data_IF_674291173011
#
_entry.id   IF_674291173011
#
_cell.length_a   1.000
_cell.length_b   1.000
_cell.length_c   1.000
_cell.angle_alpha   90.00
_cell.angle_beta   90.00
_cell.angle_gamma   90.00
#
_symmetry.space_group_name_H-M   'P 1'
#
loop_
_entity.id
_entity.type
_entity.pdbx_description
1 polymer ?
#
# COMPACT_ATOMS: atom_id res chain seq x y z
N UNK A 1 12.93 -4.43 22.02
CA UNK A 1 13.82 -4.48 22.43
C UNK A 1 14.11 -4.44 24.06
N UNK A 2 14.83 -5.49 24.81
CA UNK A 2 14.51 -5.39 25.97
C UNK A 2 15.77 -4.54 26.41
N UNK A 3 15.42 -3.74 27.88
CA UNK A 3 15.82 -2.81 28.01
C UNK A 3 17.42 -3.18 28.78
N UNK A 4 17.31 -4.12 29.38
CA UNK A 4 18.59 -4.90 30.39
C UNK A 4 18.21 -6.60 29.71
N UNK A 5 19.45 -7.12 29.42
CA UNK A 5 19.60 -8.77 29.37
C UNK A 5 20.35 -9.31 30.40
N UNK A 6 20.80 -10.29 30.81
CA UNK A 6 21.40 -11.33 31.48
C UNK A 6 22.14 -12.67 29.65
N UNK A 7 22.98 -12.56 30.21
CA UNK A 7 23.46 -13.81 28.77
C UNK A 7 24.65 -14.55 30.21
N UNK A 8 24.50 -16.28 30.40
CA UNK A 8 25.10 -16.98 31.04
C UNK A 8 26.15 -17.22 29.80
N UNK A 9 27.81 -17.47 30.15
CA UNK A 9 28.68 -17.91 29.27
C UNK A 9 29.65 -18.44 29.75
N UNK A 10 29.83 -19.95 29.81
CA UNK A 10 30.72 -20.62 31.05
C UNK A 10 30.55 -20.00 32.14
N UNK A 11 29.95 -20.22 32.98
CA UNK A 11 29.70 -20.31 34.26
C UNK A 11 29.55 -18.47 34.82
N UNK A 12 29.33 -17.89 33.94
CA UNK A 12 29.77 -15.67 34.09
C UNK A 12 28.22 -15.61 33.92
N UNK A 13 28.30 -14.85 34.19
CA UNK A 13 27.00 -13.88 33.65
C UNK A 13 27.50 -12.77 33.90
N UNK A 14 27.03 -11.95 32.76
CA UNK A 14 26.96 -10.76 31.87
C UNK A 14 26.02 -10.05 32.20
N UNK A 15 25.65 -8.70 32.88
CA UNK A 15 24.44 -7.35 33.01
C UNK A 15 24.46 -6.90 31.74
N UNK A 16 23.82 -6.72 31.04
CA UNK A 16 24.23 -5.81 30.04
C UNK A 16 23.11 -4.64 29.95
N UNK A 17 22.79 -3.24 29.81
CA UNK A 17 21.97 -2.41 29.88
C UNK A 17 22.05 -1.72 28.25
N UNK A 18 20.85 -1.83 27.91
CA UNK A 18 20.70 -1.26 26.31
C UNK A 18 20.86 0.12 26.65
N UNK A 19 21.55 0.58 25.41
CA UNK A 19 21.76 1.97 25.59
C UNK A 19 21.15 2.83 24.82
N UNK A 20 20.26 2.69 24.32
CA UNK A 20 18.63 3.19 23.28
C UNK A 20 18.11 3.78 23.95
N UNK A 21 18.14 5.23 24.61
CA UNK A 21 17.41 5.72 25.48
C UNK A 21 15.93 6.10 24.55
N UNK A 22 15.67 5.82 23.82
CA UNK A 22 14.40 6.00 22.47
C UNK A 22 13.64 5.17 23.02
N UNK A 23 14.16 3.87 23.52
CA UNK A 23 13.43 2.54 24.07
C UNK A 23 12.60 3.24 25.58
N UNK A 24 12.93 4.31 26.69
CA UNK A 24 12.66 4.48 27.34
C UNK A 24 11.63 5.93 27.40
N UNK A 25 12.38 6.88 26.23
CA UNK A 25 11.68 8.28 26.39
C UNK A 25 10.92 8.35 25.67
N UNK A 26 10.07 7.27 24.33
CA UNK A 26 9.51 7.57 23.45
C UNK A 26 8.23 7.20 23.37
N UNK A 27 6.89 6.77 23.70
CA UNK A 27 5.80 5.70 23.90
C UNK A 27 5.63 5.21 22.62
N UNK A 28 5.57 4.01 22.99
CA UNK A 28 5.61 2.92 21.30
C UNK A 28 6.99 2.18 20.62
N UNK A 29 8.08 3.12 21.42
CA UNK A 29 9.39 2.66 20.93
C UNK A 29 9.89 1.35 20.66
N UNK A 30 9.55 0.41 19.71
CA UNK A 30 10.83 -0.78 19.59
C UNK A 30 11.93 -0.87 19.07
N UNK A 31 12.40 0.09 18.79
CA UNK A 31 14.24 -0.13 18.41
C UNK A 31 14.27 0.97 17.88
N UNK A 32 15.53 1.54 16.90
CA UNK A 32 16.14 0.03 16.32
C UNK A 32 17.64 -0.25 16.72
N UNK A 33 18.53 0.42 15.43
CA UNK A 33 19.63 0.46 15.99
C UNK A 33 20.59 2.17 16.30
N UNK A 34 21.89 2.37 16.78
CA UNK A 34 22.83 3.51 17.36
C UNK A 34 24.06 3.76 16.09
N UNK A 35 24.24 4.60 15.64
CA UNK A 35 25.53 4.78 14.99
C UNK A 35 26.35 5.06 15.41
N UNK A 36 27.98 5.52 15.35
CA UNK A 36 28.59 6.82 15.85
C UNK A 36 29.88 6.38 15.11
N UNK A 37 30.49 7.24 14.57
CA UNK A 37 32.24 7.69 14.13
C UNK A 37 32.19 8.81 14.01
N UNK A 38 33.28 9.75 14.30
CA UNK A 38 34.00 10.58 13.84
C UNK A 38 33.55 11.56 12.68
N UNK A 39 33.61 10.73 11.35
CA UNK A 39 33.46 11.32 10.35
C UNK A 39 31.99 11.77 9.99
N UNK A 40 31.10 10.56 10.49
CA UNK A 40 29.47 10.43 10.17
C UNK A 40 28.67 10.74 11.19
N UNK A 41 29.31 11.84 12.47
CA UNK A 41 28.13 12.12 13.54
C UNK A 41 27.22 11.06 14.42
N UNK A 42 26.28 11.58 14.94
CA UNK A 42 25.65 10.21 15.62
C UNK A 42 24.22 9.77 14.98
N UNK A 43 23.98 8.71 14.88
CA UNK A 43 23.01 8.00 14.05
C UNK A 43 22.04 7.28 14.55
N UNK A 44 21.30 7.26 13.47
CA UNK A 44 19.90 6.28 14.44
C UNK A 44 18.86 6.49 13.33
N UNK A 45 18.08 4.81 13.62
CA UNK A 45 17.15 4.20 12.96
C UNK A 45 16.29 4.21 14.43
N UNK A 46 15.07 5.10 14.11
CA UNK A 46 14.64 4.83 15.12
C UNK A 46 12.91 3.86 14.57
N UNK A 47 12.25 3.08 15.39
CA UNK A 47 10.67 2.44 15.08
C UNK A 47 9.69 2.55 16.17
N UNK A 48 8.40 2.52 15.77
CA UNK A 48 7.24 3.06 17.24
C UNK A 48 6.31 2.10 16.37
N UNK A 49 5.56 1.48 17.33
CA UNK A 49 4.95 0.87 17.00
C UNK A 49 3.39 1.28 18.08
N UNK A 50 2.47 2.32 17.60
CA UNK A 50 1.42 2.87 18.21
C UNK A 50 -0.21 2.78 17.30
N UNK A 51 -1.42 2.48 18.38
CA UNK A 51 -2.36 3.02 17.31
C UNK A 51 -2.62 1.59 16.03
N UNK A 52 -1.99 1.32 16.44
CA UNK A 52 -2.03 0.52 15.05
C UNK A 52 -0.89 0.33 13.97
N UNK A 53 -0.40 1.35 13.99
CA UNK A 53 0.80 2.00 13.12
C UNK A 53 2.52 1.46 13.65
N UNK A 54 3.22 1.51 12.40
CA UNK A 54 4.17 1.42 12.76
C UNK A 54 4.88 2.60 11.80
N UNK A 55 5.88 3.13 12.63
CA UNK A 55 6.78 4.44 11.75
C UNK A 55 8.19 3.87 11.98
N UNK A 56 9.14 4.19 11.45
CA UNK A 56 10.70 4.00 10.98
C UNK A 56 11.03 5.41 11.27
N UNK A 57 11.83 5.91 11.44
CA UNK A 57 12.99 7.47 11.36
C UNK A 57 13.92 6.98 10.78
N UNK A 58 14.79 7.71 10.36
CA UNK A 58 16.41 7.51 9.50
C UNK A 58 16.84 8.81 9.87
N UNK A 59 17.74 8.81 11.21
CA UNK A 59 18.30 10.01 11.60
C UNK A 59 19.80 9.94 11.14
N UNK A 60 20.94 10.35 10.08
CA UNK A 60 22.13 10.83 10.24
C UNK A 60 22.76 12.21 10.37
N UNK A 61 24.25 12.14 10.81
CA UNK A 61 24.68 13.38 11.60
C UNK A 61 23.92 14.09 12.61
N UNK A 62 22.92 13.46 13.23
CA UNK A 62 22.54 14.84 14.30
C UNK A 62 23.30 14.52 15.39
N UNK A 63 24.58 15.86 15.37
CA UNK A 63 25.31 15.84 16.05
C UNK A 63 26.48 15.01 16.14
N UNK A 64 27.96 15.65 17.09
CA UNK A 64 28.99 14.95 17.17
C UNK A 64 28.93 15.25 18.57
N UNK A 65 30.20 14.44 19.39
CA UNK A 65 30.22 14.60 20.74
C UNK A 65 30.68 16.19 20.66
N UNK A 66 30.19 17.05 22.00
CA UNK A 66 29.40 15.76 23.50
C UNK A 66 28.07 15.71 23.01
N UNK A 67 27.40 16.26 21.94
CA UNK A 67 26.09 16.40 21.70
C UNK A 67 25.42 15.20 21.52
N UNK A 68 25.03 14.32 22.76
CA UNK A 68 24.90 12.83 21.93
C UNK A 68 22.94 12.85 22.16
N UNK A 69 22.68 13.84 22.61
CA UNK A 69 21.28 13.89 22.20
C UNK A 69 20.59 14.17 21.48
N UNK A 70 21.43 14.80 20.62
CA UNK A 70 20.09 15.42 19.16
C UNK A 70 19.40 14.14 18.63
N UNK A 71 20.42 12.97 18.22
CA UNK A 71 19.73 12.04 17.76
C UNK A 71 18.62 11.11 18.34
N UNK A 72 18.42 11.64 19.68
CA UNK A 72 16.62 11.44 20.14
C UNK A 72 15.84 12.41 19.89
N UNK A 73 16.17 13.51 19.83
CA UNK A 73 15.41 14.66 19.90
C UNK A 73 14.99 14.83 18.63
N UNK A 74 15.52 14.57 17.50
CA UNK A 74 15.18 15.05 16.18
C UNK A 74 14.54 13.85 15.52
N UNK A 75 14.62 12.04 16.42
CA UNK A 75 13.45 11.23 16.17
C UNK A 75 12.49 11.61 16.99
N UNK A 76 12.28 12.01 17.81
CA UNK A 76 11.11 12.07 18.38
C UNK A 76 10.45 13.24 17.28
N UNK A 77 10.94 14.11 17.22
CA UNK A 77 10.17 15.23 16.09
C UNK A 77 9.67 14.39 14.86
N UNK A 78 10.43 13.76 14.22
CA UNK A 78 10.03 12.93 13.25
C UNK A 78 8.88 11.97 13.33
N UNK A 79 8.85 11.18 14.51
CA UNK A 79 8.17 10.66 15.21
C UNK A 79 6.80 11.45 15.28
N UNK A 80 6.67 12.35 15.96
CA UNK A 80 5.42 13.39 16.13
C UNK A 80 4.90 14.08 14.78
N UNK A 81 5.77 14.10 13.93
CA UNK A 81 5.00 14.48 12.52
C UNK A 81 4.80 13.39 11.85
N UNK A 82 5.31 12.46 11.66
CA UNK A 82 3.89 10.93 11.25
C UNK A 82 2.82 11.38 11.70
N UNK A 83 3.07 10.78 13.23
CA UNK A 83 1.96 10.52 14.03
C UNK A 83 0.71 11.75 13.79
N UNK A 84 1.51 13.09 13.84
CA UNK A 84 -0.17 14.07 13.68
C UNK A 84 -0.45 14.48 12.29
N UNK A 85 0.81 14.13 10.96
CA UNK A 85 0.20 14.60 10.10
C UNK A 85 -0.51 13.55 9.33
N UNK A 86 -0.12 12.32 9.64
CA UNK A 86 -0.27 11.13 8.77
C UNK A 86 -1.43 10.71 9.07
N UNK A 87 -3.18 10.13 8.64
CA UNK A 87 -3.92 9.39 9.22
C UNK A 87 -4.26 8.45 8.10
N UNK A 88 -4.72 7.21 8.49
CA UNK A 88 -5.19 6.05 8.02
C UNK A 88 -6.21 6.30 6.78
N UNK A 89 -6.45 6.19 5.53
CA UNK A 89 -7.56 6.56 4.72
C UNK A 89 -8.17 5.65 3.99
N UNK A 90 -8.80 5.25 3.73
CA UNK A 90 -9.53 4.11 2.98
C UNK A 90 -9.94 5.07 1.39
N UNK A 91 -9.34 4.63 0.66
CA UNK A 91 -9.73 4.84 -0.92
C UNK A 91 -10.69 3.59 -1.87
N UNK A 92 -11.79 4.09 -2.15
CA UNK A 92 -12.59 3.40 -3.23
C UNK A 92 -12.05 3.36 -4.09
N UNK A 93 -11.15 2.71 -4.73
CA UNK A 93 -11.07 2.49 -5.75
C UNK A 93 -12.05 1.72 -6.99
N UNK A 94 -13.10 1.13 -7.11
CA UNK A 94 -14.24 1.08 -7.34
C UNK A 94 -15.30 2.12 -7.75
N UNK A 95 -15.52 2.95 -6.94
CA UNK A 95 -16.09 4.32 -6.90
C UNK A 95 -16.01 4.69 -8.60
N UNK A 96 -17.47 5.00 -9.39
CA UNK A 96 -17.15 5.21 -10.89
C UNK A 96 -16.86 3.89 -11.66
N UNK A 97 -16.47 2.92 -11.51
CA UNK A 97 -15.97 1.40 -12.51
C UNK A 97 -17.75 1.26 -12.69
N UNK A 98 -17.91 0.96 -14.14
CA UNK A 98 -19.04 0.47 -14.61
C UNK A 98 -19.28 -0.95 -14.65
N UNK A 99 -20.48 -1.53 -13.63
CA UNK A 99 -19.90 -2.96 -13.01
C UNK A 99 -19.93 -3.78 -14.70
N UNK A 100 -20.60 -3.65 -15.83
CA UNK A 100 -20.74 -4.18 -17.33
C UNK A 100 -20.39 -3.04 -18.39
N UNK A 101 -19.54 -3.90 -19.11
CA UNK A 101 -19.22 -3.01 -20.95
C UNK A 101 -19.74 -4.02 -22.37
N UNK A 102 -20.16 -3.19 -22.63
CA UNK A 102 -20.71 -3.65 -24.06
C UNK A 102 -19.44 -4.19 -24.74
N UNK A 103 -20.42 -5.67 -25.43
CA UNK A 103 -19.22 -6.75 -25.73
C UNK A 103 -19.97 -6.83 -27.89
N UNK A 104 -19.31 -6.80 -28.33
CA UNK A 104 -19.39 -6.64 -29.78
C UNK A 104 -19.02 -7.94 -30.12
N UNK A 105 -20.01 -8.21 -31.01
CA UNK A 105 -19.81 -10.30 -31.69
C UNK A 105 -19.55 -11.19 -30.65
N UNK A 106 -19.72 -11.20 -29.73
CA UNK A 106 -20.08 -11.98 -28.50
C UNK A 106 -21.91 -12.34 -28.19
N UNK A 107 -21.56 -13.79 -28.11
CA UNK A 107 -22.53 -14.35 -28.03
C UNK A 107 -23.51 -13.80 -26.78
N UNK A 108 -23.06 -12.89 -25.80
CA UNK A 108 -23.68 -11.67 -24.73
C UNK A 108 -23.37 -10.55 -25.12
N UNK A 109 -24.08 -9.78 -24.81
CA UNK A 109 -24.52 -8.12 -25.35
C UNK A 109 -23.16 -7.14 -24.11
N UNK A 110 -23.08 -8.17 -23.00
CA UNK A 110 -22.66 -7.40 -22.22
C UNK A 110 -21.38 -7.87 -21.32
N UNK A 111 -20.38 -7.77 -21.25
CA UNK A 111 -19.42 -8.36 -19.89
C UNK A 111 -19.22 -7.56 -18.43
N UNK A 112 -19.28 -8.51 -17.16
CA UNK A 112 -19.11 -8.01 -15.92
C UNK A 112 -18.05 -7.95 -15.68
N UNK A 113 -17.68 -6.83 -15.41
CA UNK A 113 -16.20 -6.56 -14.38
C UNK A 113 -16.16 -6.66 -12.99
N UNK A 114 -14.92 -6.82 -12.59
CA UNK A 114 -14.19 -7.24 -11.70
C UNK A 114 -13.33 -5.71 -11.33
N UNK A 115 -14.05 -5.10 -10.65
CA UNK A 115 -13.26 -3.11 -10.05
C UNK A 115 -12.33 -4.30 -8.74
N UNK A 116 -11.13 -3.26 -8.81
CA UNK A 116 -9.92 -3.11 -7.75
C UNK A 116 -11.11 -2.90 -6.58
N UNK A 117 -10.88 -3.68 -4.79
CA UNK A 117 -10.86 -3.29 -3.90
C UNK A 117 -10.64 -1.94 -3.39
N UNK A 118 -11.26 -1.63 -2.70
CA UNK A 118 -10.94 -0.25 -1.73
C UNK A 118 -9.41 -0.42 -1.01
N UNK A 119 -8.69 0.59 -1.11
CA UNK A 119 -7.35 0.24 -0.46
C UNK A 119 -6.91 1.09 0.62
N UNK A 120 -6.65 0.79 1.87
CA UNK A 120 -6.10 1.85 2.80
C UNK A 120 -4.82 2.43 2.68
N UNK A 121 -4.26 3.63 2.61
CA UNK A 121 -3.52 4.20 2.83
C UNK A 121 -2.70 5.23 3.56
N UNK A 122 -1.57 5.44 4.51
CA UNK A 122 -1.67 6.53 5.51
C UNK A 122 -1.57 7.90 4.35
N UNK A 123 -1.88 8.81 4.64
CA UNK A 123 -1.86 9.97 3.91
C UNK A 123 -2.23 11.43 4.11
N UNK A 124 -1.22 12.08 4.04
CA UNK A 124 -1.40 13.59 4.89
C UNK A 124 -2.65 14.10 5.05
N UNK A 125 -2.86 15.21 5.49
CA UNK A 125 -4.22 16.07 5.38
C UNK A 125 -4.48 17.03 4.38
N UNK A 126 -3.09 17.29 3.96
CA UNK A 126 -3.45 18.48 2.47
C UNK A 126 -2.74 17.48 1.61
N UNK A 127 -2.66 16.21 1.86
CA UNK A 127 -2.47 15.08 0.06
C UNK A 127 -3.86 14.94 -0.47
N UNK A 128 -4.39 15.28 -1.17
CA UNK A 128 -5.20 15.23 -2.67
C UNK A 128 -5.74 13.86 -2.74
N UNK A 129 -6.04 13.20 -3.29
CA UNK A 129 -6.25 11.64 -3.61
C UNK A 129 -7.21 11.71 -4.92
N UNK A 130 -6.62 11.33 -6.06
CA UNK A 130 -7.90 11.27 -6.84
C UNK A 130 -7.76 9.78 -7.85
N UNK A 131 -8.79 9.34 -7.56
CA UNK A 131 -8.95 8.31 -8.92
C UNK A 131 -9.20 8.51 -10.65
N UNK A 132 -8.36 8.16 -11.34
CA UNK A 132 -8.74 8.09 -12.78
C UNK A 132 -8.68 6.70 -13.02
N UNK A 133 -10.11 6.81 -13.94
CA UNK A 133 -10.34 5.35 -14.88
C UNK A 133 -9.81 5.27 -16.25
N UNK A 134 -9.61 4.27 -16.72
CA UNK A 134 -9.37 4.23 -17.83
C UNK A 134 -9.68 2.43 -18.52
N UNK A 135 -10.65 3.04 -19.25
CA UNK A 135 -11.25 1.52 -19.72
C UNK A 135 -11.97 1.74 -21.46
N UNK A 136 -11.50 0.85 -22.24
CA UNK A 136 -12.78 1.10 -23.80
C UNK A 136 -14.41 1.28 -23.40
N UNK A 137 -14.74 1.86 -24.67
CA UNK A 137 -15.81 2.11 -24.39
C UNK A 137 -17.09 0.44 -24.82
N UNK A 138 -16.41 0.19 -25.51
CA UNK A 138 -16.50 -1.61 -25.76
C UNK A 138 -15.47 -3.06 -25.69
N UNK A 139 -15.78 -3.76 -25.76
CA UNK A 139 -15.25 -5.02 -25.80
C UNK A 139 -15.42 -5.81 -26.91
N UNK A 140 -14.52 -6.66 -27.80
CA UNK A 140 -14.94 -7.24 -28.72
C UNK A 140 -14.56 -8.74 -28.54
N UNK A 141 -15.34 -9.82 -28.87
CA UNK A 141 -15.31 -11.05 -28.65
C UNK A 141 -14.49 -11.86 -29.54
N UNK A 142 -13.54 -12.89 -28.90
CA UNK A 142 -13.72 -13.49 -27.98
C UNK A 142 -13.38 -12.66 -26.67
N UNK A 143 -13.64 -12.80 -25.64
CA UNK A 143 -13.14 -12.11 -24.33
C UNK A 143 -12.89 -13.25 -23.08
N UNK A 144 -12.22 -13.54 -22.38
CA UNK A 144 -11.97 -14.64 -21.48
C UNK A 144 -11.83 -13.82 -20.27
N UNK A 145 -12.15 -14.64 -18.95
CA UNK A 145 -12.30 -14.71 -17.68
C UNK A 145 -10.54 -14.10 -17.28
N UNK A 146 -10.58 -12.96 -16.34
CA UNK A 146 -9.54 -12.67 -15.83
C UNK A 146 -8.63 -11.69 -16.74
N UNK A 147 -9.23 -10.88 -17.99
CA UNK A 147 -8.32 -10.47 -18.87
C UNK A 147 -8.33 -9.25 -18.45
N UNK A 148 -7.59 -8.44 -18.27
CA UNK A 148 -7.57 -6.77 -18.15
C UNK A 148 -7.77 -5.79 -18.96
N UNK A 149 -8.97 -5.43 -18.78
CA UNK A 149 -9.76 -4.62 -19.74
C UNK A 149 -9.57 -3.04 -19.25
N UNK A 150 -8.50 -2.87 -18.58
CA UNK A 150 -8.69 -1.09 -17.68
C UNK A 150 -7.91 -1.00 -17.00
N UNK A 151 -8.09 0.13 -16.05
CA UNK A 151 -7.12 0.21 -15.44
C UNK A 151 -7.65 1.77 -14.33
N UNK A 152 -7.70 1.48 -12.50
CA UNK A 152 -7.56 2.44 -12.21
C UNK A 152 -6.41 2.88 -11.53
N UNK A 153 -6.17 4.43 -11.79
CA UNK A 153 -4.88 4.71 -11.42
C UNK A 153 -5.21 5.68 -10.46
N UNK A 154 -4.50 5.73 -8.88
CA UNK A 154 -4.93 6.62 -8.28
C UNK A 154 -3.28 7.21 -8.13
N UNK A 155 -3.45 8.56 -7.63
CA UNK A 155 -2.71 9.52 -7.81
C UNK A 155 -2.86 10.42 -6.32
N UNK A 156 -2.13 11.13 -5.76
CA UNK A 156 -1.69 11.75 -4.78
C UNK A 156 -0.65 13.09 -5.07
N UNK A 157 -1.15 13.98 -4.78
CA UNK A 157 -0.94 15.68 -5.28
C UNK A 157 -0.68 15.50 -6.88
N UNK A 158 -1.47 14.67 -7.25
CA UNK A 158 -1.54 15.02 -9.30
C UNK A 158 0.20 13.78 -9.40
N UNK A 159 0.32 13.46 -8.78
CA UNK A 159 1.57 12.39 -8.48
C UNK A 159 0.60 10.72 -9.03
N UNK A 160 0.78 10.07 -10.28
CA UNK A 160 0.66 8.68 -10.00
C UNK A 160 1.49 7.99 -9.15
N UNK A 161 0.40 6.99 -8.44
CA UNK A 161 1.18 6.59 -6.97
C UNK A 161 1.05 5.35 -7.37
N UNK A 162 -0.09 4.22 -7.62
CA UNK A 162 -0.13 3.42 -8.52
C UNK A 162 -1.17 2.91 -9.03
N UNK A 163 -1.20 2.10 -10.16
CA UNK A 163 -2.33 1.38 -11.28
C UNK A 163 -2.56 0.06 -10.14
N UNK A 164 -4.08 -0.19 -10.66
CA UNK A 164 -4.83 -1.04 -9.83
C UNK A 164 -5.68 -1.62 -10.87
N UNK A 165 -5.67 -2.78 -11.97
CA UNK A 165 -5.94 -3.34 -13.16
C UNK A 165 -7.54 -3.77 -13.16
N UNK A 166 -8.32 -3.51 -13.95
CA UNK A 166 -9.56 -4.08 -14.11
C UNK A 166 -10.05 -5.20 -14.60
N UNK A 167 -10.31 -6.14 -14.21
CA UNK A 167 -10.72 -7.45 -14.74
C UNK A 167 -12.03 -7.96 -15.50
N UNK A 168 -11.84 -8.98 -16.26
CA UNK A 168 -13.61 -9.58 -16.43
C UNK A 168 -14.01 -11.14 -15.98
N UNK A 169 -15.06 -10.51 -15.41
CA UNK A 169 -15.66 -11.87 -14.70
C UNK A 169 -15.57 -12.95 -15.22
N UNK A 170 -15.70 -13.01 -16.63
CA UNK A 170 -16.43 -14.03 -17.90
C UNK A 170 -16.20 -14.29 -18.63
N UNK A 171 -16.11 -15.74 -19.50
CA UNK A 171 -15.58 -15.55 -20.50
C UNK A 171 -16.82 -15.39 -21.78
N UNK A 172 -16.33 -14.68 -22.65
CA UNK A 172 -17.63 -14.12 -23.55
C UNK A 172 -17.23 -14.78 -25.42
N UNK A 173 -17.41 -15.94 -25.74
CA UNK A 173 -17.72 -16.40 -27.14
C UNK A 173 -17.75 -15.46 -28.14
N UNK A 174 -17.27 -15.57 -29.21
CA UNK A 174 -17.79 -15.23 -30.21
C UNK A 174 -18.90 -15.77 -31.36
N UNK A 175 -19.34 -14.83 -31.29
CA UNK A 175 -20.61 -15.46 -32.29
C UNK A 175 -20.44 -16.22 -33.87
N UNK A 176 -20.61 -17.21 -34.18
CA UNK A 176 -20.37 -18.36 -34.99
C UNK A 176 -21.86 -18.02 -36.05
N UNK A 177 -21.68 -18.19 -37.24
CA UNK A 177 -23.11 -18.94 -38.24
C UNK A 177 -23.34 -19.75 -37.76
N UNK A 178 -23.09 -20.83 -36.61
CA UNK A 178 -23.38 -22.13 -36.78
C UNK A 178 -24.46 -21.61 -35.24
N UNK A 179 -23.80 -20.79 -33.90
CA UNK A 179 -24.80 -20.12 -32.74
C UNK A 179 -26.29 -19.57 -33.69
N UNK A 180 -25.96 -18.26 -34.51
CA UNK A 180 -26.80 -17.18 -34.86
C UNK A 180 -27.92 -18.51 -35.50
N UNK A 181 -27.84 -19.31 -36.16
CA UNK A 181 -28.63 -20.50 -37.03
C UNK A 181 -29.16 -21.51 -35.67
N UNK A 182 -28.32 -21.50 -35.18
CA UNK A 182 -29.18 -22.78 -33.80
C UNK A 182 -29.79 -21.77 -32.76
N UNK A 183 -29.72 -20.16 -32.39
CA UNK A 183 -30.83 -19.60 -32.21
C UNK A 183 -32.06 -18.78 -32.85
N UNK A 184 -31.71 -18.82 -34.41
CA UNK A 184 -32.83 -18.48 -34.95
C UNK A 184 -33.92 -19.72 -35.03
N UNK A 185 -33.21 -21.06 -35.40
CA UNK A 185 -33.95 -22.03 -35.13
C UNK A 185 -35.02 -22.32 -33.88
N UNK A 186 -34.75 -21.97 -32.74
CA UNK A 186 -35.28 -22.13 -31.45
C UNK A 186 -36.13 -21.24 -31.68
N UNK A 187 -36.19 -20.27 -31.88
CA UNK A 187 -36.94 -19.11 -31.98
C UNK A 187 -38.40 -19.64 -32.52
N UNK A 188 -37.93 -19.96 -33.84
CA UNK A 188 -38.67 -20.79 -34.66
C UNK A 188 -39.44 -22.27 -34.23
N UNK A 189 -39.34 -22.71 -33.32
CA UNK A 189 -40.03 -23.75 -32.94
C UNK A 189 -40.65 -23.28 -31.48
N UNK A 190 -40.48 -22.59 -30.56
CA UNK A 190 -40.88 -22.25 -29.71
C UNK A 190 -41.40 -20.63 -29.74
#
# INVERSE_FOLDING_TARGET
GLVGSEMCIRDRSYSLNNKNLFLTSYNGAIGVKTGYTNNAGYCFVGAVKKDGRYLISVVLSSGWYPNRRYKWEDTKKLMDYGMNNYSKKEIPLNKGVPSKLPVKRGHKSNCTLSAPKPVSLYVSSNEKTKCIITLPASLTAPVQKGTAVGSVVLYIDSKPYRSYPIYTKQTIKKRTFSWCYKKLFYYFIH
#
